data_IF_846494096898
#
_entry.id   IF_846494096898
#
_cell.length_a   1.000
_cell.length_b   1.000
_cell.length_c   1.000
_cell.angle_alpha   90.00
_cell.angle_beta   90.00
_cell.angle_gamma   90.00
#
_symmetry.space_group_name_H-M   'P 1'
#
loop_
_entity.id
_entity.type
_entity.pdbx_description
1 polymer ?
#
# COMPACT_ATOMS: atom_id res chain seq x y z
N UNK A 1 -6.86 -29.19 0.36
CA UNK A 1 -5.39 -28.21 1.20
C UNK A 1 -5.49 -27.00 0.57
N UNK A 2 -5.95 -25.95 2.13
CA UNK A 2 -5.21 -24.47 1.75
C UNK A 2 -4.11 -24.09 1.50
N UNK A 3 -3.14 -23.83 0.38
CA UNK A 3 -1.93 -23.76 0.43
C UNK A 3 -1.81 -22.22 1.43
N UNK A 4 -0.94 -22.45 2.54
CA UNK A 4 -0.50 -20.93 3.30
C UNK A 4 0.09 -20.16 2.35
N UNK A 5 -0.69 -19.07 2.58
CA UNK A 5 -0.07 -17.67 1.84
C UNK A 5 1.02 -17.34 2.65
N UNK A 6 2.32 -17.00 1.35
CA UNK A 6 3.05 -16.74 1.74
C UNK A 6 3.46 -14.86 2.28
N UNK A 7 4.50 -14.75 3.34
CA UNK A 7 4.55 -13.57 3.56
C UNK A 7 4.20 -12.03 2.64
N UNK A 8 3.74 -11.23 2.55
CA UNK A 8 3.40 -10.43 1.40
C UNK A 8 4.81 -9.62 1.65
N UNK A 9 5.53 -9.22 2.61
CA UNK A 9 6.62 -8.71 2.90
C UNK A 9 7.89 -8.98 2.21
N UNK A 10 8.22 -10.08 2.99
CA UNK A 10 9.48 -10.65 2.73
C UNK A 10 10.02 -12.00 1.41
N UNK A 11 8.53 -12.35 0.89
CA UNK A 11 8.19 -13.04 0.21
C UNK A 11 9.15 -14.69 0.45
N UNK A 12 9.42 -14.86 1.42
CA UNK A 12 10.48 -16.35 2.08
C UNK A 12 9.68 -17.10 3.20
N UNK A 13 9.72 -16.69 4.50
CA UNK A 13 8.49 -17.78 4.95
C UNK A 13 6.88 -17.56 4.73
N UNK A 14 6.05 -18.62 4.95
CA UNK A 14 4.95 -18.71 5.21
C UNK A 14 4.61 -17.32 5.49
N UNK A 15 2.77 -16.95 5.78
CA UNK A 15 2.70 -16.36 6.83
C UNK A 15 2.46 -16.68 7.94
N UNK A 16 2.65 -16.28 9.01
CA UNK A 16 2.23 -17.12 10.23
C UNK A 16 1.26 -16.61 11.21
N UNK A 17 0.41 -16.96 12.13
CA UNK A 17 -0.54 -16.20 13.10
C UNK A 17 0.84 -15.62 14.52
N UNK A 18 -0.14 -14.79 15.01
CA UNK A 18 -0.88 -13.81 14.77
C UNK A 18 -0.56 -13.00 13.89
N UNK A 19 0.76 -12.60 12.96
CA UNK A 19 1.06 -11.63 11.85
C UNK A 19 0.45 -11.69 10.77
N UNK A 20 -0.36 -12.91 10.26
CA UNK A 20 -0.83 -12.99 9.21
C UNK A 20 -1.72 -11.32 8.77
N UNK A 21 -1.35 -11.07 7.68
CA UNK A 21 -0.57 -11.65 6.12
C UNK A 21 1.17 -11.72 6.17
N UNK A 22 1.72 -11.38 7.15
CA UNK A 22 3.47 -11.58 7.49
C UNK A 22 3.87 -12.86 8.35
N UNK A 23 5.21 -13.43 8.21
CA UNK A 23 5.73 -14.44 9.04
C UNK A 23 6.19 -13.76 10.41
N UNK A 24 6.24 -12.62 10.49
CA UNK A 24 6.90 -12.22 12.03
C UNK A 24 6.47 -10.65 12.23
N UNK A 25 6.67 -10.21 13.18
CA UNK A 25 6.43 -8.94 13.62
C UNK A 25 6.94 -7.59 12.70
N UNK A 26 8.53 -8.81 13.03
CA UNK A 26 9.40 -7.43 12.12
C UNK A 26 8.83 -7.74 10.55
N UNK A 27 8.04 -8.35 9.96
CA UNK A 27 7.82 -7.88 8.86
C UNK A 27 6.93 -6.73 8.80
N UNK A 28 5.84 -7.49 9.52
CA UNK A 28 4.92 -5.87 10.06
C UNK A 28 5.41 -4.71 10.18
N UNK A 29 6.22 -4.54 10.86
CA UNK A 29 6.81 -3.30 11.25
C UNK A 29 7.45 -2.56 10.10
N UNK A 30 8.26 -3.70 9.70
CA UNK A 30 9.29 -3.09 8.27
C UNK A 30 8.53 -2.45 6.93
N UNK A 31 7.16 -3.25 6.58
CA UNK A 31 6.26 -2.65 5.91
C UNK A 31 5.38 -1.48 6.00
N UNK A 32 5.35 -1.61 7.68
CA UNK A 32 4.74 -0.11 8.13
C UNK A 32 5.71 1.35 7.87
N UNK A 33 7.20 0.65 8.41
CA UNK A 33 8.10 1.83 7.97
C UNK A 33 8.06 2.15 6.50
N UNK A 34 8.39 1.31 5.38
CA UNK A 34 8.01 1.60 4.29
C UNK A 34 6.52 2.29 3.56
N UNK A 35 5.69 2.33 4.56
CA UNK A 35 4.47 3.47 4.24
C UNK A 35 4.68 4.55 4.80
N UNK A 36 4.97 4.72 5.95
CA UNK A 36 5.80 6.15 6.70
C UNK A 36 6.63 7.01 5.67
N UNK A 37 7.45 6.07 5.29
CA UNK A 37 8.60 6.51 4.51
C UNK A 37 8.24 6.97 3.31
N UNK A 38 7.36 6.60 3.05
CA UNK A 38 6.02 6.88 1.55
C UNK A 38 7.26 6.33 0.21
N UNK A 39 7.39 5.10 0.45
CA UNK A 39 8.13 4.19 -0.77
C UNK A 39 6.88 3.54 -1.43
N UNK A 40 5.75 3.46 -0.55
CA UNK A 40 4.61 2.80 -1.20
C UNK A 40 3.58 3.96 -1.72
N UNK A 41 4.14 4.23 -3.13
CA UNK A 41 3.44 5.54 -3.93
C UNK A 41 2.25 4.59 -5.47
N UNK A 42 1.50 5.31 -6.02
CA UNK A 42 1.18 4.80 -6.90
C UNK A 42 1.74 6.03 -8.36
N UNK A 43 1.98 5.58 -9.09
CA UNK A 43 2.43 6.82 -10.20
C UNK A 43 1.39 7.40 -10.60
N UNK A 44 1.06 8.58 -10.94
CA UNK A 44 -0.07 9.14 -11.88
C UNK A 44 0.72 9.17 -12.73
N UNK A 45 -0.67 9.48 -13.65
CA UNK A 45 -0.32 9.78 -15.16
C UNK A 45 -0.48 11.53 -15.58
N UNK A 46 0.73 12.07 -16.29
CA UNK A 46 1.27 12.72 -15.80
C UNK A 46 -0.35 13.99 -16.57
N UNK A 47 -0.13 14.69 -15.64
CA UNK A 47 -1.28 16.02 -15.65
C UNK A 47 -1.01 16.89 -16.87
N UNK A 48 -2.02 16.48 -18.18
CA UNK A 48 -1.85 17.72 -19.11
C UNK A 48 -3.09 18.44 -18.48
N UNK A 49 -2.03 19.94 -18.68
CA UNK A 49 -2.57 21.08 -18.72
C UNK A 49 -3.50 21.85 -19.50
N UNK A 50 -5.09 20.74 -19.45
CA UNK A 50 -5.91 21.46 -20.42
C UNK A 50 -7.46 21.03 -19.72
N UNK A 51 -7.45 20.87 -18.21
CA UNK A 51 -8.40 20.63 -17.34
C UNK A 51 -8.59 21.70 -16.23
N UNK A 52 -8.23 22.80 -16.77
CA UNK A 52 -8.71 24.23 -15.88
C UNK A 52 -10.48 24.32 -16.67
N UNK A 53 -11.34 23.07 -16.01
CA UNK A 53 -12.64 23.44 -16.59
C UNK A 53 -13.35 22.98 -15.30
N UNK A 54 -13.56 24.36 -14.74
CA UNK A 54 -14.85 24.40 -14.02
C UNK A 54 -15.65 23.23 -13.11
N UNK A 55 -15.94 23.24 -11.70
CA UNK A 55 -17.00 22.57 -11.46
C UNK A 55 -16.98 24.04 -9.47
N UNK A 56 -17.96 24.34 -9.46
CA UNK A 56 -18.89 25.19 -8.57
C UNK A 56 -18.31 26.56 -7.58
N UNK A 57 -19.05 27.50 -8.60
CA UNK A 57 -19.40 28.84 -7.74
C UNK A 57 -20.63 28.45 -7.47
N UNK A 58 -21.14 28.09 -6.04
CA UNK A 58 -22.38 28.15 -5.48
C UNK A 58 -22.36 29.04 -4.39
N UNK A 59 -23.34 29.94 -5.01
CA UNK A 59 -23.72 31.50 -4.19
C UNK A 59 -24.17 31.13 -2.65
N UNK A 60 -23.30 32.03 -1.63
CA UNK A 60 -24.06 32.13 -0.79
C UNK A 60 -23.77 33.73 -0.02
#
# INVERSE_FOLDING_TARGET
MVRARVCVFCRREPAQAPWIPFCSERCKLQDLARWVDGDYRVPAEPVTQESEKNDDETDH
#
